data_IF_045382810311
#
_entry.id   IF_045382810311
#
_cell.length_a   1.000
_cell.length_b   1.000
_cell.length_c   1.000
_cell.angle_alpha   90.00
_cell.angle_beta   90.00
_cell.angle_gamma   90.00
#
_symmetry.space_group_name_H-M   'P 1'
#
loop_
_entity.id
_entity.type
_entity.pdbx_description
1 polymer ?
#
# COMPACT_ATOMS: atom_id res chain seq x y z
N UNK A 1 17.78 -30.24 9.05
CA UNK A 1 17.22 -29.18 8.93
C UNK A 1 18.81 -28.26 9.09
N UNK A 2 18.92 -28.20 9.99
CA UNK A 2 20.62 -27.19 10.43
C UNK A 2 21.89 -27.19 9.34
N UNK A 3 22.09 -28.28 8.98
CA UNK A 3 23.30 -27.84 7.80
C UNK A 3 22.75 -27.19 6.97
N UNK A 4 21.85 -27.27 6.31
CA UNK A 4 21.39 -26.14 5.42
C UNK A 4 21.53 -24.66 5.62
N UNK A 5 21.19 -24.21 6.70
CA UNK A 5 20.90 -22.95 6.86
C UNK A 5 22.08 -21.86 7.53
N UNK A 6 23.14 -23.02 7.45
CA UNK A 6 24.71 -22.17 7.55
C UNK A 6 24.92 -22.06 6.10
N UNK A 7 24.79 -22.42 5.49
CA UNK A 7 25.62 -22.30 3.99
C UNK A 7 25.20 -21.07 3.42
N UNK A 8 26.08 -20.63 2.66
CA UNK A 8 26.21 -18.82 2.27
C UNK A 8 24.88 -18.80 1.04
N UNK A 9 24.50 -19.76 0.22
CA UNK A 9 23.37 -19.25 -0.70
C UNK A 9 22.23 -19.52 0.36
N UNK A 10 22.03 -20.22 1.15
CA UNK A 10 21.06 -19.93 1.33
C UNK A 10 20.61 -18.87 2.71
N UNK A 11 21.75 -18.39 2.82
CA UNK A 11 21.44 -16.63 3.51
C UNK A 11 21.64 -15.45 2.35
N UNK A 12 22.46 -15.49 1.41
CA UNK A 12 22.09 -15.27 0.12
C UNK A 12 21.10 -14.93 -0.55
N UNK A 13 20.39 -15.92 -1.01
CA UNK A 13 18.74 -16.23 -1.21
C UNK A 13 17.70 -15.82 -0.23
N UNK A 14 17.59 -15.55 1.14
CA UNK A 14 16.96 -15.09 1.93
C UNK A 14 17.22 -13.33 1.95
N UNK A 15 18.78 -13.16 1.40
CA UNK A 15 18.67 -11.71 1.39
C UNK A 15 18.62 -11.05 0.75
N UNK A 16 18.56 -11.80 -1.11
CA UNK A 16 18.38 -11.14 -1.80
C UNK A 16 16.76 -10.77 -2.25
N UNK A 17 16.22 -12.20 -1.61
CA UNK A 17 14.59 -11.92 -1.57
C UNK A 17 14.09 -11.04 -0.92
N UNK A 18 14.58 -10.71 0.28
CA UNK A 18 14.13 -9.55 1.40
C UNK A 18 14.54 -8.34 0.55
N UNK A 19 15.34 -8.38 -0.03
CA UNK A 19 15.67 -6.59 -0.48
C UNK A 19 14.71 -6.91 -1.28
N UNK A 20 14.67 -7.38 -2.55
CA UNK A 20 13.44 -7.53 -3.14
C UNK A 20 12.18 -7.25 -2.87
N UNK A 21 11.60 -7.65 -1.76
CA UNK A 21 10.61 -7.64 -1.19
C UNK A 21 11.10 -5.77 -0.55
N UNK A 22 11.28 -5.15 -0.08
CA UNK A 22 11.79 -4.22 0.75
C UNK A 22 11.85 -3.23 -0.49
N UNK A 23 12.78 -3.19 -1.39
CA UNK A 23 12.77 -2.05 -2.31
C UNK A 23 11.52 -2.10 -3.26
N UNK A 24 10.93 -3.25 -3.71
CA UNK A 24 9.26 -3.05 -4.28
C UNK A 24 8.53 -2.35 -3.48
N UNK A 25 7.68 -2.63 -1.70
CA UNK A 25 7.54 -1.83 -0.80
C UNK A 25 8.11 -0.51 -0.70
N UNK A 26 9.11 0.08 -0.71
CA UNK A 26 9.51 1.16 -0.43
C UNK A 26 9.18 2.22 -1.83
N UNK A 27 9.69 1.86 -3.42
CA UNK A 27 9.02 2.20 -4.70
C UNK A 27 7.94 2.06 -4.80
N UNK A 28 7.32 1.59 -4.39
CA UNK A 28 5.95 1.78 -4.63
C UNK A 28 4.97 3.18 -3.52
N UNK A 29 5.60 3.03 -2.55
CA UNK A 29 5.46 4.25 -1.69
C UNK A 29 5.74 5.66 -2.07
N UNK A 30 6.91 5.44 -3.08
CA UNK A 30 7.56 6.66 -3.41
C UNK A 30 7.14 7.04 -4.81
N UNK A 31 6.52 6.05 -5.64
CA UNK A 31 6.14 5.68 -7.44
C UNK A 31 6.03 7.50 -8.05
N UNK A 32 5.03 7.98 -7.19
CA UNK A 32 4.81 9.59 -7.16
C UNK A 32 5.92 10.72 -7.75
N UNK A 33 7.20 10.38 -6.77
CA UNK A 33 8.24 10.89 -7.07
C UNK A 33 9.47 10.33 -7.73
N UNK A 34 8.84 8.97 -8.63
CA UNK A 34 10.35 8.45 -9.30
C UNK A 34 10.64 8.92 -10.28
N UNK A 35 12.02 9.51 -9.31
CA UNK A 35 13.19 9.54 -9.94
C UNK A 35 14.12 8.87 -10.65
N UNK A 36 14.73 8.93 -11.55
CA UNK A 36 15.64 8.13 -12.09
C UNK A 36 16.93 7.30 -11.14
N UNK A 37 17.09 8.18 -10.09
CA UNK A 37 17.74 7.26 -9.28
C UNK A 37 17.02 6.15 -8.61
N UNK A 38 15.92 6.23 -8.38
CA UNK A 38 14.73 4.84 -7.66
C UNK A 38 14.87 3.50 -9.35
N UNK A 39 14.79 4.38 -9.89
CA UNK A 39 15.25 3.38 -11.38
C UNK A 39 15.54 2.08 -11.24
N UNK A 40 17.29 3.30 -11.06
CA UNK A 40 18.41 2.57 -11.00
C UNK A 40 18.57 1.42 -10.02
N UNK A 41 18.53 1.50 -8.54
CA UNK A 41 18.46 1.25 -7.15
C UNK A 41 18.01 -0.39 -7.29
N UNK A 42 16.01 0.04 -8.00
CA UNK A 42 15.55 -1.49 -8.46
C UNK A 42 16.04 -2.25 -9.76
N UNK A 43 16.92 -1.70 -10.76
CA UNK A 43 17.74 -2.60 -11.76
C UNK A 43 18.91 -3.03 -10.85
N UNK A 44 19.12 -2.48 -10.31
CA UNK A 44 20.62 -3.43 -9.04
C UNK A 44 20.05 -4.22 -8.47
N UNK A 45 18.93 -3.93 -7.68
CA UNK A 45 18.52 -5.08 -6.59
C UNK A 45 17.67 -5.80 -7.54
N UNK A 46 17.36 -5.65 -8.53
CA UNK A 46 16.37 -7.21 -9.29
C UNK A 46 17.61 -7.75 -10.09
N UNK A 47 18.65 -7.23 -10.45
CA UNK A 47 19.75 -7.90 -10.89
C UNK A 47 20.46 -8.86 -10.13
N UNK A 48 20.65 -7.90 -8.61
CA UNK A 48 21.43 -9.18 -7.93
C UNK A 48 20.23 -10.70 -7.79
N UNK A 49 18.97 -10.19 -7.55
CA UNK A 49 18.36 -11.14 -7.43
C UNK A 49 18.40 -12.30 -8.37
N UNK A 50 18.39 -11.32 -9.79
CA UNK A 50 18.39 -13.07 -10.80
C UNK A 50 19.58 -13.69 -10.62
N UNK A 51 20.78 -12.55 -10.33
CA UNK A 51 22.01 -13.66 -10.40
C UNK A 51 21.64 -14.81 -8.98
N UNK A 52 21.24 -14.37 -7.93
CA UNK A 52 20.83 -14.92 -7.27
C UNK A 52 19.49 -16.28 -7.10
N UNK A 53 19.19 -15.89 -7.59
CA UNK A 53 17.85 -16.87 -8.69
C UNK A 53 18.92 -18.15 -9.52
N UNK A 54 19.46 -17.58 -10.21
CA UNK A 54 20.21 -18.55 -11.10
C UNK A 54 21.10 -19.38 -10.34
N UNK A 55 21.59 -18.67 -9.54
CA UNK A 55 22.68 -19.62 -8.60
C UNK A 55 21.72 -20.92 -7.55
N UNK A 56 20.48 -20.09 -7.65
CA UNK A 56 20.09 -21.46 -6.55
C UNK A 56 19.75 -22.43 -6.88
N UNK A 57 19.49 -22.40 -8.71
CA UNK A 57 18.73 -23.62 -9.49
C UNK A 57 20.24 -24.19 -9.94
N UNK A 58 21.51 -23.87 -10.21
CA UNK A 58 22.77 -24.03 -10.08
C UNK A 58 22.74 -25.18 -9.19
N UNK A 59 22.74 -24.18 -7.95
CA UNK A 59 22.92 -25.53 -6.73
C UNK A 59 22.14 -26.57 -6.53
N UNK A 60 20.58 -25.95 -6.98
CA UNK A 60 19.76 -27.56 -6.84
C UNK A 60 19.91 -28.72 -7.66
N UNK A 61 20.38 -28.56 -9.09
CA UNK A 61 20.72 -29.65 -9.83
C UNK A 61 22.33 -29.97 -9.48
N UNK A 62 23.14 -29.50 -9.41
CA UNK A 62 24.50 -29.88 -9.02
C UNK A 62 24.78 -30.70 -7.85
N UNK A 63 23.68 -30.33 -6.49
CA UNK A 63 23.56 -30.85 -5.35
C UNK A 63 22.18 -31.22 -5.00
N UNK A 64 21.98 -32.14 -6.39
CA UNK A 64 20.32 -33.02 -6.30
C UNK A 64 20.43 -34.10 -5.04
N UNK A 65 21.62 -35.06 -4.73
CA UNK A 65 21.55 -36.09 -3.52
C UNK A 65 21.62 -35.09 -2.06
N UNK A 66 21.40 -33.91 -2.06
CA UNK A 66 21.46 -33.67 -0.37
C UNK A 66 19.85 -33.91 -0.12
N UNK A 67 19.92 -34.15 1.49
CA UNK A 67 18.39 -33.98 1.64
C UNK A 67 17.56 -32.79 1.53
N UNK A 68 17.90 -31.78 1.33
CA UNK A 68 16.75 -30.57 0.57
C UNK A 68 17.79 -29.01 0.23
N UNK A 69 18.03 -29.67 -0.99
CA UNK A 69 18.92 -28.67 -2.21
C UNK A 69 18.13 -27.66 -2.80
N UNK A 70 16.96 -27.78 -2.70
CA UNK A 70 15.54 -27.30 -3.38
C UNK A 70 14.96 -25.95 -2.67
N UNK A 71 15.46 -25.87 -1.21
CA UNK A 71 14.89 -24.60 -0.23
C UNK A 71 15.51 -23.52 -0.51
N UNK A 72 16.64 -23.41 -1.25
CA UNK A 72 16.75 -21.55 -1.16
C UNK A 72 16.85 -21.48 -2.97
N UNK A 73 15.97 -22.13 -3.61
CA UNK A 73 15.35 -22.24 -5.00
C UNK A 73 13.84 -22.03 -4.55
N UNK A 74 13.22 -22.22 -3.45
CA UNK A 74 11.64 -22.42 -3.63
C UNK A 74 11.42 -20.76 -2.84
N UNK A 75 12.47 -20.18 -1.87
CA UNK A 75 12.41 -19.45 -1.07
C UNK A 75 12.06 -18.31 -2.19
N UNK A 76 13.30 -18.40 -3.08
CA UNK A 76 13.66 -16.89 -4.48
C UNK A 76 12.42 -17.20 -5.48
N UNK A 77 11.59 -18.37 -5.52
CA UNK A 77 11.02 -18.23 -6.52
C UNK A 77 9.41 -17.74 -6.15
N UNK A 78 9.24 -18.34 -4.93
CA UNK A 78 7.89 -17.85 -4.18
C UNK A 78 8.09 -16.21 -4.00
N UNK A 79 9.33 -15.82 -3.83
CA UNK A 79 9.20 -14.53 -3.71
C UNK A 79 8.88 -13.61 -4.93
N UNK A 80 10.08 -14.33 -6.22
CA UNK A 80 9.66 -13.45 -7.24
C UNK A 80 8.00 -13.99 -7.56
N UNK A 81 7.29 -15.07 -7.46
CA UNK A 81 6.08 -15.10 -7.93
C UNK A 81 5.17 -14.22 -6.43
N UNK A 82 5.20 -14.03 -5.41
CA UNK A 82 4.83 -12.85 -4.79
C UNK A 82 5.27 -11.08 -5.55
N UNK A 83 6.20 -11.19 -5.90
CA UNK A 83 6.75 -9.65 -6.61
C UNK A 83 5.93 -9.36 -7.66
N UNK A 84 5.66 -10.25 -8.69
CA UNK A 84 4.81 -10.45 -9.68
C UNK A 84 3.23 -10.25 -9.60
N UNK A 85 3.20 -11.32 -9.10
CA UNK A 85 1.17 -11.47 -8.94
C UNK A 85 0.78 -10.88 -7.49
N UNK A 86 1.43 -10.58 -6.84
CA UNK A 86 0.83 -9.32 -5.72
C UNK A 86 1.09 -8.34 -6.03
N UNK A 87 -0.30 -7.24 -6.11
CA UNK A 87 -0.14 -5.83 -6.30
C UNK A 87 0.09 -5.40 -4.61
N UNK A 88 1.20 -5.33 -4.15
CA UNK A 88 1.80 -4.54 -3.01
C UNK A 88 0.84 -3.58 -2.20
N UNK A 89 0.71 -3.01 -3.28
CA UNK A 89 0.25 -1.68 -2.88
C UNK A 89 -1.35 -1.37 -2.68
N UNK A 90 -1.81 -2.35 -2.84
CA UNK A 90 -3.47 -2.62 -2.31
C UNK A 90 -3.85 -3.50 -1.48
N UNK A 91 -2.67 -4.25 -0.95
CA UNK A 91 -2.27 -5.07 0.41
C UNK A 91 -1.86 -3.97 1.77
N UNK A 92 -1.39 -3.45 1.21
CA UNK A 92 -0.48 -2.42 2.23
C UNK A 92 -1.58 -1.45 2.68
N UNK A 93 -2.03 -1.04 1.49
CA UNK A 93 -3.41 0.13 2.06
C UNK A 93 -4.36 -0.64 2.77
N UNK A 94 -5.05 -1.66 2.07
CA UNK A 94 -5.83 -2.81 2.95
C UNK A 94 -5.67 -2.97 4.65
N UNK A 95 -4.24 -3.36 4.61
CA UNK A 95 -3.57 -4.12 5.68
C UNK A 95 -3.44 -2.64 7.09
N UNK A 96 -3.08 -1.00 6.16
CA UNK A 96 -3.34 -0.17 7.00
C UNK A 96 -4.61 0.30 7.40
N UNK A 97 -5.42 0.38 6.67
CA UNK A 97 -6.91 0.61 7.26
C UNK A 97 -7.64 -0.99 8.01
N UNK A 98 -7.35 -1.72 8.08
CA UNK A 98 -7.89 -2.57 8.88
C UNK A 98 -6.72 -2.43 10.34
N UNK A 99 -5.56 -2.41 10.54
CA UNK A 99 -4.75 -2.31 11.63
C UNK A 99 -5.28 -0.84 12.11
N UNK A 100 -5.79 0.54 11.66
CA UNK A 100 -6.13 1.52 11.59
C UNK A 100 -7.76 1.59 12.15
N UNK A 101 -8.67 0.81 11.80
CA UNK A 101 -9.74 1.13 11.83
C UNK A 101 -10.06 1.65 12.25
N UNK A 102 -9.81 1.10 13.80
CA UNK A 102 -10.75 1.73 15.23
C UNK A 102 -10.25 3.21 15.31
N UNK A 103 -9.24 3.85 14.54
CA UNK A 103 -9.20 5.16 14.75
C UNK A 103 -9.29 6.20 13.49
N UNK A 104 -9.80 5.51 12.37
CA UNK A 104 -10.34 5.84 10.96
C UNK A 104 -11.70 5.90 11.48
N UNK A 105 -12.69 5.25 11.98
CA UNK A 105 -13.81 5.04 12.86
C UNK A 105 -14.25 6.04 13.87
N UNK A 106 -13.47 6.07 14.95
CA UNK A 106 -13.62 7.10 15.71
C UNK A 106 -13.34 8.47 15.44
N UNK A 107 -12.76 8.84 14.45
CA UNK A 107 -12.65 10.18 13.92
C UNK A 107 -13.41 10.68 13.07
N UNK A 108 -13.66 9.59 11.82
CA UNK A 108 -14.85 9.98 11.20
C UNK A 108 -16.08 10.37 11.68
N UNK A 109 -16.54 9.73 13.17
CA UNK A 109 -17.72 9.84 13.82
C UNK A 109 -17.84 11.33 14.12
N UNK A 110 -16.50 12.03 14.44
CA UNK A 110 -16.07 12.94 15.24
C UNK A 110 -16.67 13.88 14.17
N UNK A 111 -15.77 13.96 12.91
CA UNK A 111 -16.12 14.87 12.17
C UNK A 111 -17.25 15.12 11.24
N UNK A 112 -17.97 13.85 11.27
CA UNK A 112 -19.57 13.39 10.72
C UNK A 112 -20.40 14.00 11.65
N UNK A 113 -20.19 14.76 13.12
CA UNK A 113 -21.14 15.46 13.64
C UNK A 113 -20.56 17.03 13.54
N UNK A 114 -19.46 17.37 13.57
CA UNK A 114 -18.82 18.70 13.03
C UNK A 114 -19.50 19.30 12.05
N UNK A 115 -20.73 20.36 11.70
CA UNK A 115 -20.84 21.13 10.99
C UNK A 115 -19.90 22.16 10.40
N UNK A 116 -20.10 22.04 8.90
CA UNK A 116 -19.02 23.28 8.56
C UNK A 116 -20.08 23.94 7.71
N UNK A 117 -19.85 25.24 7.60
CA UNK A 117 -20.82 26.38 6.59
C UNK A 117 -20.53 26.09 4.94
N UNK A 118 -19.40 25.34 4.70
CA UNK A 118 -19.25 25.02 3.37
C UNK A 118 -19.31 23.80 2.62
N UNK A 119 -19.81 23.61 1.46
CA UNK A 119 -20.19 22.45 0.89
C UNK A 119 -18.95 21.32 0.71
N UNK A 120 -17.58 21.74 0.64
CA UNK A 120 -16.41 21.03 0.95
C UNK A 120 -15.31 21.84 1.97
N UNK A 121 -15.06 21.27 3.13
CA UNK A 121 -14.19 22.37 3.42
C UNK A 121 -12.76 21.06 4.14
N UNK A 122 -11.62 21.37 4.33
CA UNK A 122 -10.39 21.29 5.40
C UNK A 122 -10.87 20.82 6.74
N UNK A 123 -11.12 19.30 7.37
CA UNK A 123 -11.22 19.10 8.92
C UNK A 123 -9.82 18.90 9.04
N UNK A 124 -8.99 19.82 10.42
CA UNK A 124 -7.71 19.65 11.12
C UNK A 124 -7.83 18.35 11.95
N UNK A 125 -6.94 17.87 11.77
CA UNK A 125 -7.29 16.41 12.99
C UNK A 125 -6.56 16.64 14.50
N UNK A 126 -6.85 16.32 15.26
CA UNK A 126 -5.81 16.46 16.34
C UNK A 126 -4.70 15.84 16.37
N UNK A 127 -3.84 16.37 16.94
CA UNK A 127 -2.34 15.73 17.16
C UNK A 127 -2.28 14.73 16.95
N UNK A 128 -2.76 14.12 17.97
CA UNK A 128 -2.90 12.30 17.85
C UNK A 128 -2.85 11.25 16.61
N UNK A 129 -4.39 12.11 16.13
CA UNK A 129 -4.89 11.57 14.19
C UNK A 129 -4.05 12.11 13.41
N UNK A 130 -2.82 12.99 13.51
CA UNK A 130 -2.75 13.62 11.74
C UNK A 130 -2.31 12.61 11.35
N UNK A 131 -1.70 11.67 11.79
CA UNK A 131 -0.92 10.48 11.37
C UNK A 131 -1.99 9.50 10.50
N UNK A 132 -3.51 9.73 10.59
CA UNK A 132 -4.58 8.93 9.67
C UNK A 132 -4.41 9.85 8.36
N UNK A 133 -4.27 10.58 8.00
CA UNK A 133 -4.55 11.88 6.74
C UNK A 133 -2.87 12.68 6.34
N UNK A 134 -2.23 11.48 4.79
CA UNK A 134 -1.27 12.71 4.74
C UNK A 134 -1.32 13.85 3.86
N UNK A 135 -0.39 14.74 4.04
CA UNK A 135 -0.47 16.03 3.10
C UNK A 135 -1.13 17.39 4.53
N UNK A 136 -0.90 17.05 6.02
CA UNK A 136 -0.95 18.17 6.40
C UNK A 136 -1.83 17.94 7.85
N UNK A 137 -2.35 16.74 7.63
CA UNK A 137 -2.94 15.93 8.78
C UNK A 137 -4.69 16.93 9.26
N UNK A 138 -4.76 17.17 7.85
CA UNK A 138 -6.44 17.57 7.48
C UNK A 138 -7.63 16.32 6.94
N UNK A 139 -8.82 15.88 7.22
CA UNK A 139 -9.21 15.56 6.29
C UNK A 139 -9.96 16.38 5.40
N UNK A 140 -10.66 15.47 4.61
CA UNK A 140 -11.90 16.58 3.58
C UNK A 140 -13.13 15.97 3.82
N UNK A 141 -13.93 17.17 4.39
CA UNK A 141 -15.44 16.59 4.64
C UNK A 141 -16.33 17.94 3.42
N UNK A 142 -16.93 16.03 2.80
CA UNK A 142 -17.71 16.83 2.03
C UNK A 142 -19.33 16.90 2.74
N UNK A 143 -19.93 18.32 2.58
CA UNK A 143 -21.54 18.29 3.01
C UNK A 143 -22.40 18.72 2.20
N UNK A 144 -23.54 17.93 1.40
CA UNK A 144 -24.22 18.59 0.90
C UNK A 144 -26.02 18.27 1.07
N UNK A 145 -26.85 18.56 0.91
CA UNK A 145 -27.97 18.50 1.55
C UNK A 145 -28.62 17.50 2.18
N UNK A 146 -27.88 16.13 1.06
CA UNK A 146 -28.53 14.64 1.77
C UNK A 146 -27.32 14.09 1.90
N UNK A 147 -25.83 14.45 1.50
CA UNK A 147 -24.64 13.66 1.45
C UNK A 147 -23.57 14.43 2.58
N UNK A 148 -23.00 13.09 3.33
CA UNK A 148 -21.79 13.98 3.72
C UNK A 148 -20.77 12.67 4.30
N UNK A 149 -19.69 13.18 3.95
CA UNK A 149 -18.78 12.10 3.73
C UNK A 149 -17.29 12.57 4.23
N UNK A 150 -16.60 12.19 4.99
CA UNK A 150 -15.55 12.16 5.51
C UNK A 150 -14.52 11.50 4.71
N UNK A 151 -13.29 12.00 4.10
CA UNK A 151 -12.09 11.44 3.34
C UNK A 151 -11.07 11.96 4.00
N UNK A 152 -9.84 10.50 4.10
CA UNK A 152 -8.63 10.61 5.03
C UNK A 152 -7.93 10.56 3.98
N UNK A 153 -6.86 11.22 3.42
CA UNK A 153 -5.91 10.86 2.31
C UNK A 153 -4.62 9.78 2.81
N UNK A 154 -4.54 8.88 2.03
CA UNK A 154 -3.30 8.01 2.17
C UNK A 154 -2.05 8.64 0.80
N UNK A 155 -2.53 9.30 -0.31
CA UNK A 155 -1.70 10.08 -0.91
C UNK A 155 -2.58 11.18 -1.47
N UNK A 156 -1.45 12.29 -1.60
CA UNK A 156 -2.00 13.49 -2.05
C UNK A 156 -1.36 14.29 -2.90
N UNK A 157 -0.63 14.69 -4.26
CA UNK A 157 -0.38 15.53 -5.50
C UNK A 157 -1.23 16.11 -6.00
N UNK A 158 -0.18 17.41 -6.45
CA UNK A 158 -1.01 18.26 -7.39
C UNK A 158 -2.30 17.93 -8.19
N UNK A 159 -2.03 16.88 -8.63
CA UNK A 159 -3.51 16.07 -9.73
C UNK A 159 -3.57 14.89 -9.26
N UNK A 160 -2.92 14.12 -8.73
CA UNK A 160 -3.91 13.14 -8.21
C UNK A 160 -4.20 13.04 -6.75
N UNK A 161 -4.89 12.36 -6.13
CA UNK A 161 -5.26 12.14 -4.88
C UNK A 161 -5.93 10.58 -4.61
N UNK A 162 -5.52 9.85 -3.40
CA UNK A 162 -6.28 8.72 -2.97
C UNK A 162 -6.37 8.48 -1.50
N UNK A 163 -7.29 7.90 -0.84
CA UNK A 163 -7.72 7.60 0.46
C UNK A 163 -9.16 6.79 1.09
N UNK A 164 -8.96 6.73 2.20
CA UNK A 164 -10.30 6.59 2.63
C UNK A 164 -11.68 7.17 2.99
N UNK A 165 -12.11 6.94 2.31
CA UNK A 165 -13.96 7.85 2.48
C UNK A 165 -14.80 6.87 3.11
N UNK A 166 -14.85 7.66 4.37
CA UNK A 166 -16.40 6.67 4.63
C UNK A 166 -18.00 8.07 4.57
N UNK A 167 -18.89 6.98 3.80
CA UNK A 167 -20.12 7.84 3.92
C UNK A 167 -21.13 7.43 5.15
N UNK A 168 -21.93 8.69 5.60
CA UNK A 168 -23.07 8.51 6.47
C UNK A 168 -24.03 7.53 5.79
N UNK A 169 -24.71 7.14 6.59
CA UNK A 169 -25.76 5.89 6.63
C UNK A 169 -26.95 6.12 5.44
N UNK A 170 -26.50 5.41 4.33
CA UNK A 170 -27.64 5.23 3.24
C UNK A 170 -27.10 5.89 1.91
N UNK A 171 -26.35 7.05 1.96
CA UNK A 171 -25.57 8.06 0.72
C UNK A 171 -24.93 6.83 -0.14
N UNK A 172 -24.89 7.52 -1.71
CA UNK A 172 -24.16 7.23 -2.66
C UNK A 172 -23.07 7.42 -2.67
N UNK A 173 -22.01 6.86 -3.06
CA UNK A 173 -20.80 7.00 -3.04
C UNK A 173 -20.24 7.76 -4.35
N UNK A 174 -21.45 7.24 -5.18
CA UNK A 174 -20.54 7.99 -6.66
C UNK A 174 -20.94 9.54 -6.83
N UNK A 175 -22.17 9.99 -6.26
CA UNK A 175 -22.14 11.46 -6.01
C UNK A 175 -21.31 12.07 -4.74
N UNK A 176 -20.58 11.50 -4.08
CA UNK A 176 -19.48 12.24 -3.28
C UNK A 176 -18.09 12.03 -4.02
N UNK A 177 -18.17 10.87 -4.57
CA UNK A 177 -16.71 11.05 -5.29
C UNK A 177 -17.17 12.15 -6.01
N UNK A 178 -17.53 12.21 -7.13
CA UNK A 178 -17.47 13.79 -7.79
C UNK A 178 -17.46 14.61 -7.36
N UNK A 179 -17.84 15.10 -6.23
CA UNK A 179 -17.79 16.09 -5.63
C UNK A 179 -16.27 16.32 -5.35
N UNK A 180 -15.32 15.45 -4.50
CA UNK A 180 -13.85 15.96 -4.41
C UNK A 180 -13.30 15.30 -5.54
N UNK A 181 -13.35 15.21 -6.42
CA UNK A 181 -12.60 14.71 -7.32
C UNK A 181 -13.45 14.96 -9.43
N UNK A 182 -12.65 15.67 -10.42
CA UNK A 182 -13.56 15.68 -11.55
C UNK A 182 -13.66 14.13 -12.45
N UNK A 183 -12.31 13.68 -11.68
CA UNK A 183 -12.23 12.10 -12.38
C UNK A 183 -12.41 10.87 -11.50
N UNK A 184 -13.44 10.30 -10.85
CA UNK A 184 -12.94 9.18 -10.36
C UNK A 184 -12.33 7.56 -10.97
N UNK A 185 -10.91 7.69 -10.42
CA UNK A 185 -10.40 6.68 -11.29
C UNK A 185 -10.33 4.69 -10.59
N UNK A 186 -11.16 4.43 -9.58
CA UNK A 186 -11.53 3.56 -8.67
C UNK A 186 -11.90 3.78 -7.68
N UNK A 187 -13.28 3.12 -7.06
CA UNK A 187 -13.90 2.91 -6.21
C UNK A 187 -13.73 1.46 -6.02
N UNK A 188 -13.35 1.50 -4.42
CA UNK A 188 -13.40 0.02 -3.57
C UNK A 188 -13.55 -0.34 -2.72
N UNK A 189 -14.84 -1.07 -2.25
CA UNK A 189 -15.52 -0.85 -1.16
C UNK A 189 -14.72 -1.99 0.19
N UNK A 190 -14.86 -1.59 1.59
CA UNK A 190 -13.88 -1.82 2.25
C UNK A 190 -14.85 -2.05 3.01
N UNK A 191 -16.42 -1.91 3.66
CA UNK A 191 -17.30 -2.10 4.59
C UNK A 191 -17.75 -1.48 5.52
N UNK A 192 -18.10 -1.18 6.13
CA UNK A 192 -18.98 -0.42 7.20
C UNK A 192 -19.59 1.12 6.56
N UNK A 193 -19.60 1.68 5.57
CA UNK A 193 -19.79 2.65 4.60
C UNK A 193 -18.52 3.11 4.24
N UNK A 194 -17.29 2.17 4.53
CA UNK A 194 -15.89 2.87 4.12
C UNK A 194 -15.43 2.47 2.08
N UNK A 195 -14.75 3.05 2.01
CA UNK A 195 -14.71 3.43 0.47
C UNK A 195 -13.45 3.58 0.44
N UNK A 196 -12.38 3.03 -0.67
CA UNK A 196 -10.80 3.31 -0.78
C UNK A 196 -11.63 3.81 -2.55
N UNK A 197 -10.80 5.02 -2.76
CA UNK A 197 -10.97 6.10 -3.64
C UNK A 197 -9.49 6.74 -4.58
N UNK A 198 -9.63 6.64 -5.74
CA UNK A 198 -8.63 7.39 -6.29
C UNK A 198 -8.91 8.05 -7.56
N UNK A 199 -8.60 9.61 -7.37
CA UNK A 199 -9.31 10.32 -8.47
C UNK A 199 -7.77 11.46 -8.75
N UNK A 200 -8.65 11.98 -9.41
CA UNK A 200 -7.67 13.48 -10.37
C UNK A 200 -9.16 14.53 -10.27
#
# INVERSE_FOLDING_TARGET
MLSVIKRPIFKTAILSSGLLLITLLILERLWSEARVECALLVGCVGLFYAVTFLWTVVFWIEKRHYRIPYVPFCISLITGLIAYCIPLNRVCDRAEFAVLHNKYEKMANLVLQSRGDTNVYNYRLPHRYRKLSVGGGDAVVVQNKDVRAVMFYTFRDAERSKGFIKLSRGQNITECAHSLYNEVNLVKPMGNNWYYITGE
#
